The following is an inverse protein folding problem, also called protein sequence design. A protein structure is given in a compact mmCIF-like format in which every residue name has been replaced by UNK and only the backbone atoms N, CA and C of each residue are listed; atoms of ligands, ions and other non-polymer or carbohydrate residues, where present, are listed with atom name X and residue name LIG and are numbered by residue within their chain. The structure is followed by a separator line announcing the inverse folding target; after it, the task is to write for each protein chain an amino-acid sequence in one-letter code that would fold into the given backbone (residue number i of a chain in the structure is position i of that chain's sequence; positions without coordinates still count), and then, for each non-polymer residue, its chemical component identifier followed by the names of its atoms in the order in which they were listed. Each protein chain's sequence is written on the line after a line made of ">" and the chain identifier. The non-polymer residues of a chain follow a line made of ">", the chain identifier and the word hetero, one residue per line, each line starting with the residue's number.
data_IF_350806679500
#
_entry.id   IF_350806679500
#
_cell.length_a   1.000
_cell.length_b   1.000
_cell.length_c   1.000
_cell.angle_alpha   90.00
_cell.angle_beta   90.00
_cell.angle_gamma   90.00
#
_symmetry.space_group_name_H-M   'P 1'
#
loop_
_entity.id
_entity.type
_entity.pdbx_description
1 polymer ?
#
# COMPACT_ATOMS: atom_id res chain seq x y z
N UNK A 1 1.85 4.23 -15.14
CA UNK A 1 1.92 5.36 -14.74
C UNK A 1 2.13 7.16 -15.72
N UNK A 2 1.14 7.34 -14.82
CA UNK A 2 1.20 8.88 -15.95
C UNK A 2 2.24 9.98 -15.83
N UNK A 3 2.38 10.91 -16.46
CA UNK A 3 3.59 11.80 -16.47
C UNK A 3 3.51 12.67 -14.81
N UNK A 4 2.08 12.80 -14.42
CA UNK A 4 2.09 13.57 -13.24
C UNK A 4 1.93 12.56 -11.62
N UNK A 5 1.60 11.36 -12.02
CA UNK A 5 1.94 10.98 -11.14
C UNK A 5 3.38 10.15 -10.95
N UNK A 6 4.50 10.16 -11.66
CA UNK A 6 5.73 10.17 -12.00
C UNK A 6 6.68 11.53 -11.24
N UNK A 7 5.93 13.08 -11.50
CA UNK A 7 6.26 14.01 -11.05
C UNK A 7 6.15 14.32 -9.44
N UNK A 8 4.55 13.53 -9.31
CA UNK A 8 4.02 13.79 -7.46
C UNK A 8 5.01 13.55 -6.98
N UNK A 9 5.68 12.14 -7.56
CA UNK A 9 6.28 10.91 -6.52
C UNK A 9 7.91 11.94 -6.47
N UNK A 10 8.54 12.30 -7.71
CA UNK A 10 9.64 12.88 -7.33
C UNK A 10 9.53 14.00 -6.31
N UNK A 11 8.30 14.90 -7.05
CA UNK A 11 8.11 16.05 -5.55
C UNK A 11 7.89 15.79 -4.03
N UNK A 12 7.43 14.65 -3.94
CA UNK A 12 7.24 14.35 -2.59
C UNK A 12 8.22 14.19 -2.18
N UNK A 13 9.55 13.31 -2.85
CA UNK A 13 10.52 12.94 -2.59
C UNK A 13 11.77 13.73 -1.81
N UNK A 14 11.68 14.25 -3.08
CA UNK A 14 12.83 15.92 -2.61
C UNK A 14 12.00 16.54 -1.72
N UNK A 15 10.92 16.61 -1.25
CA UNK A 15 10.10 17.20 -0.23
C UNK A 15 11.23 16.35 0.91
N UNK A 16 10.24 15.31 0.65
CA UNK A 16 11.13 14.34 2.35
C UNK A 16 12.41 14.17 2.85
N UNK A 17 12.97 14.02 1.86
CA UNK A 17 14.63 13.95 2.15
C UNK A 17 14.94 15.77 2.86
N UNK A 18 14.52 17.07 1.97
CA UNK A 18 14.63 18.25 2.44
C UNK A 18 13.94 17.84 3.89
N UNK A 19 12.99 17.74 4.50
CA UNK A 19 12.40 17.74 5.54
C UNK A 19 13.37 17.06 6.61
N UNK A 20 13.89 15.50 6.32
CA UNK A 20 14.54 14.92 6.82
C UNK A 20 15.87 15.50 7.29
N UNK A 21 16.52 16.39 6.02
CA UNK A 21 17.82 16.89 6.52
C UNK A 21 17.70 17.68 7.27
N UNK A 22 16.48 18.68 7.29
CA UNK A 22 15.99 20.03 8.57
C UNK A 22 15.11 19.06 9.92
N UNK A 23 15.63 18.70 10.24
CA UNK A 23 14.39 17.54 10.74
C UNK A 23 14.56 18.33 12.48
N UNK A 24 15.26 18.81 12.78
CA UNK A 24 15.14 19.81 14.28
C UNK A 24 14.74 20.83 13.69
N UNK A 25 14.89 21.70 12.73
CA UNK A 25 14.54 23.55 12.47
C UNK A 25 12.79 22.29 12.64
N UNK A 26 12.34 21.66 11.94
CA UNK A 26 11.00 21.24 11.74
C UNK A 26 10.55 21.00 12.83
N UNK A 27 11.02 19.95 13.63
CA UNK A 27 10.64 20.09 15.21
C UNK A 27 10.48 21.06 15.94
N UNK A 28 11.73 21.87 15.62
CA UNK A 28 11.15 23.00 16.62
C UNK A 28 10.08 24.45 16.05
N UNK A 29 9.57 24.36 14.85
CA UNK A 29 8.94 24.94 14.60
C UNK A 29 7.47 23.99 14.38
N UNK A 30 7.11 23.15 14.55
CA UNK A 30 5.93 21.60 15.06
C UNK A 30 5.68 22.38 16.51
N UNK A 31 6.85 22.54 17.32
CA UNK A 31 6.45 22.59 18.81
C UNK A 31 6.08 23.92 18.89
N UNK A 32 6.95 25.01 18.37
CA UNK A 32 6.04 26.64 18.53
C UNK A 32 4.89 26.48 17.50
N UNK A 33 4.34 26.10 16.98
CA UNK A 33 2.95 25.78 16.41
C UNK A 33 1.97 25.09 17.37
N UNK A 34 2.61 24.31 18.19
CA UNK A 34 1.37 23.62 19.32
C UNK A 34 0.90 22.26 18.72
N UNK A 35 1.46 21.92 17.15
CA UNK A 35 0.75 20.63 16.33
C UNK A 35 1.28 20.01 17.54
N UNK A 36 2.43 19.54 17.81
CA UNK A 36 2.88 18.11 18.86
C UNK A 36 2.35 18.26 20.01
N UNK A 37 1.21 19.37 20.42
CA UNK A 37 0.26 19.46 21.82
C UNK A 37 -1.11 18.74 20.86
N UNK A 38 -1.38 19.00 19.85
CA UNK A 38 -2.89 18.77 19.09
C UNK A 38 -2.40 17.26 18.54
N UNK A 39 -1.38 16.90 18.10
CA UNK A 39 -1.10 15.52 17.92
C UNK A 39 -0.78 14.77 18.66
N UNK A 40 -1.07 14.86 20.12
CA UNK A 40 -0.69 14.02 21.43
C UNK A 40 -2.39 14.30 22.18
N UNK A 41 -3.07 15.58 21.95
CA UNK A 41 -4.77 15.26 22.03
C UNK A 41 -5.28 14.28 20.93
N UNK A 42 -5.01 13.80 20.06
CA UNK A 42 -5.74 13.45 19.05
C UNK A 42 -5.45 12.34 19.28
N UNK A 43 -4.06 11.71 19.72
CA UNK A 43 -3.59 10.61 19.94
C UNK A 43 -4.29 10.01 21.37
N UNK A 44 -4.36 10.62 22.36
CA UNK A 44 -4.88 10.46 23.24
C UNK A 44 -6.56 9.82 23.17
N UNK A 45 -7.24 11.15 23.04
CA UNK A 45 -8.75 11.18 22.46
C UNK A 45 -9.50 10.00 21.52
N UNK A 46 -8.74 10.25 20.56
CA UNK A 46 -8.95 9.50 19.01
C UNK A 46 -8.65 8.24 18.54
N UNK A 47 -6.93 8.08 18.98
CA UNK A 47 -6.37 6.70 18.79
C UNK A 47 -5.66 6.37 19.87
N UNK A 48 -6.45 5.65 21.03
CA UNK A 48 -6.57 4.84 21.69
C UNK A 48 -5.93 3.56 21.08
N UNK A 49 -5.09 2.81 21.82
CA UNK A 49 -4.16 1.64 21.08
C UNK A 49 -5.45 0.77 20.91
N UNK A 50 -6.77 -0.06 22.00
CA UNK A 50 -8.07 -0.18 22.11
C UNK A 50 -8.79 0.30 20.32
N UNK A 51 -9.07 1.53 20.77
CA UNK A 51 -9.48 2.06 19.19
C UNK A 51 -9.08 1.31 17.69
N UNK A 52 -7.39 1.49 17.88
CA UNK A 52 -6.83 0.98 16.48
C UNK A 52 -6.95 -0.74 16.42
N UNK A 53 -7.00 -1.06 17.65
CA UNK A 53 -6.91 -2.55 17.50
C UNK A 53 -8.63 -2.98 17.54
N UNK A 54 -9.85 -2.70 17.86
CA UNK A 54 -10.66 -2.56 17.00
C UNK A 54 -11.14 -2.06 16.04
N UNK A 55 -10.50 -1.53 15.15
CA UNK A 55 -10.24 -0.81 13.77
C UNK A 55 -9.89 -2.15 12.65
N UNK A 56 -8.81 -2.26 13.22
CA UNK A 56 -7.65 -3.55 12.42
C UNK A 56 -8.57 -4.80 12.81
N UNK A 57 -9.19 -5.09 13.69
CA UNK A 57 -10.14 -6.36 13.63
C UNK A 57 -11.13 -6.49 12.77
N UNK A 58 -11.71 -5.17 12.80
CA UNK A 58 -13.13 -5.19 12.21
C UNK A 58 -12.71 -4.91 10.35
N UNK A 59 -11.69 -4.25 10.00
CA UNK A 59 -10.86 -4.61 8.94
C UNK A 59 -10.55 -5.81 8.42
N UNK A 60 -9.96 -7.05 9.56
CA UNK A 60 -9.87 -7.79 9.10
C UNK A 60 -10.80 -8.95 9.05
N UNK A 61 -11.91 -8.66 9.47
CA UNK A 61 -13.17 -9.30 9.45
C UNK A 61 -14.62 -8.84 8.90
N UNK A 62 -14.47 -7.30 7.93
CA UNK A 62 -15.09 -6.89 6.92
C UNK A 62 -13.93 -7.34 5.46
N UNK A 63 -12.43 -7.10 5.62
CA UNK A 63 -11.90 -8.16 4.44
C UNK A 63 -12.29 -10.08 4.45
N UNK A 64 -13.65 -9.96 4.15
CA UNK A 64 -13.55 -11.59 4.15
C UNK A 64 -12.41 -12.01 3.41
N UNK A 65 -11.56 -13.01 3.83
CA UNK A 65 -10.79 -13.80 2.81
C UNK A 65 -11.56 -14.66 1.47
N UNK A 66 -12.12 -13.92 0.79
CA UNK A 66 -12.53 -14.21 -0.51
C UNK A 66 -12.05 -15.59 -0.77
N UNK A 67 -11.84 -16.80 -0.55
CA UNK A 67 -11.53 -17.93 -1.20
C UNK A 67 -11.19 -17.95 -2.53
N UNK A 68 -9.52 -18.21 -2.76
CA UNK A 68 -9.21 -18.54 -3.86
C UNK A 68 -9.46 -17.65 -5.13
N UNK A 69 -8.80 -16.32 -5.64
CA UNK A 69 -8.50 -16.44 -7.03
C UNK A 69 -6.93 -15.63 -7.00
N UNK A 70 -6.05 -16.46 -6.13
CA UNK A 70 -4.55 -16.98 -6.37
C UNK A 70 -5.53 -17.62 -7.76
N UNK A 71 -5.52 -16.84 -8.91
CA UNK A 71 -4.99 -17.65 -10.83
C UNK A 71 -3.89 -18.46 -10.62
N UNK A 72 -3.44 -19.50 -10.21
CA UNK A 72 -2.95 -20.41 -10.45
C UNK A 72 -1.80 -20.29 -12.22
N UNK A 73 -1.07 -19.44 -11.85
CA UNK A 73 -0.35 -18.85 -12.28
C UNK A 73 0.04 -20.43 -13.35
N UNK A 74 -0.03 -20.69 -14.66
CA UNK A 74 0.56 -21.85 -14.67
C UNK A 74 1.16 -21.74 -16.14
N UNK A 75 2.44 -22.33 -16.75
CA UNK A 75 2.99 -21.78 -17.49
C UNK A 75 2.95 -23.06 -18.88
N UNK A 76 2.82 -22.75 -20.30
CA UNK A 76 2.06 -23.57 -20.99
C UNK A 76 4.01 -24.63 -21.30
N UNK A 77 3.96 -25.73 -20.99
CA UNK A 77 5.41 -26.52 -21.12
C UNK A 77 5.91 -26.66 -22.81
N UNK A 78 5.22 -26.44 -23.43
CA UNK A 78 5.72 -26.10 -24.60
C UNK A 78 6.07 -24.44 -25.15
N UNK A 79 5.49 -23.51 -24.92
CA UNK A 79 6.01 -22.69 -25.28
C UNK A 79 6.59 -21.66 -24.16
N UNK A 80 6.29 -22.19 -22.44
CA UNK A 80 6.58 -21.30 -21.91
C UNK A 80 5.29 -19.71 -21.15
N UNK A 81 4.79 -19.21 -22.05
CA UNK A 81 3.75 -18.85 -22.22
C UNK A 81 2.89 -18.72 -21.10
N UNK A 82 2.65 -17.62 -20.33
CA UNK A 82 1.99 -17.81 -18.52
C UNK A 82 0.35 -17.61 -18.73
N UNK A 83 -0.33 -18.93 -18.20
CA UNK A 83 -1.97 -18.80 -18.77
C UNK A 83 -2.61 -18.14 -17.68
N UNK A 84 -3.42 -17.38 -17.75
CA UNK A 84 -3.99 -16.78 -17.41
C UNK A 84 -5.78 -17.33 -17.01
N UNK A 85 -5.98 -18.26 -15.99
CA UNK A 85 -7.23 -18.87 -15.78
C UNK A 85 -7.42 -20.63 -16.00
N UNK A 86 -8.46 -20.98 -15.87
CA UNK A 86 -8.85 -22.84 -16.25
C UNK A 86 -8.97 -23.21 -17.55
N UNK A 87 -8.64 -22.73 -18.58
CA UNK A 87 -8.42 -23.20 -19.97
C UNK A 87 -7.83 -24.47 -19.95
N UNK A 88 -8.47 -25.11 -21.17
CA UNK A 88 -7.80 -26.39 -20.71
C UNK A 88 -6.25 -26.43 -22.26
N UNK A 89 -6.76 -25.01 -22.86
CA UNK A 89 -5.58 -25.26 -24.15
C UNK A 89 -5.23 -23.92 -24.01
N UNK A 90 -3.47 -23.80 -24.25
CA UNK A 90 -2.97 -22.53 -24.37
C UNK A 90 -3.46 -21.46 -25.80
N UNK A 91 -4.08 -20.21 -25.04
CA UNK A 91 -4.71 -19.72 -26.92
C UNK A 91 -3.38 -19.53 -27.86
N UNK A 92 -2.07 -18.91 -27.34
CA UNK A 92 -1.16 -18.77 -28.27
C UNK A 92 -0.65 -20.35 -29.11
N UNK A 93 -0.56 -21.50 -28.67
CA UNK A 93 -0.02 -22.35 -29.33
C UNK A 93 -0.59 -23.91 -30.04
N UNK A 94 -2.23 -23.68 -29.00
CA UNK A 94 -3.12 -24.35 -28.94
C UNK A 94 -2.51 -26.14 -28.36
N UNK A 95 -1.44 -26.27 -27.54
CA UNK A 95 -1.47 -27.25 -26.61
C UNK A 95 -2.30 -27.33 -25.22
N UNK A 96 -2.69 -28.70 -25.21
CA UNK A 96 -3.09 -28.68 -24.03
C UNK A 96 -2.35 -28.72 -22.42
N UNK A 97 -3.30 -27.82 -21.68
CA UNK A 97 -2.21 -27.91 -20.39
C UNK A 97 -3.04 -27.61 -19.13
#
# INVERSE_FOLDING_TARGET
>A
MSLSTRKLIVITTVAAVFLAANIWIVANWLEEKGVIGFAEHIKGEYLTGTAITIIVVLLILLVKPGAERAGVLRRCPVCDHVLFGRGKHCGECGSRV
#
